data_IF_000038748439
#
_entry.id   IF_000038748439
#
_cell.length_a   1.000
_cell.length_b   1.000
_cell.length_c   1.000
_cell.angle_alpha   90.00
_cell.angle_beta   90.00
_cell.angle_gamma   90.00
#
_symmetry.space_group_name_H-M   'P 1'
#
loop_
_entity.id
_entity.type
_entity.pdbx_description
1 polymer ?
#
# COMPACT_ATOMS: atom_id res chain seq x y z
N UNK A 1 -17.79 -18.02 -11.64
CA UNK A 1 -17.52 -19.28 -11.88
C UNK A 1 -16.28 -18.52 -11.49
N UNK A 2 -15.94 -18.41 -9.91
CA UNK A 2 -14.46 -17.98 -9.24
C UNK A 2 -13.52 -19.41 -9.49
N UNK A 3 -12.59 -19.44 -10.39
CA UNK A 3 -11.97 -20.38 -10.86
C UNK A 3 -10.04 -20.55 -9.99
N UNK A 4 -10.08 -20.71 -8.92
CA UNK A 4 -8.35 -21.35 -8.79
C UNK A 4 -8.04 -20.00 -8.01
N UNK A 5 -7.32 -20.58 -6.50
CA UNK A 5 -6.41 -20.81 -6.01
C UNK A 5 -5.38 -19.52 -6.47
N UNK A 6 -5.69 -18.22 -6.26
CA UNK A 6 -4.75 -17.60 -6.21
C UNK A 6 -4.78 -16.66 -4.74
N UNK A 7 -3.40 -16.87 -4.03
CA UNK A 7 -2.96 -16.16 -3.00
C UNK A 7 -2.89 -14.39 -3.38
N UNK A 8 -3.47 -14.00 -4.46
CA UNK A 8 -3.28 -12.63 -4.91
C UNK A 8 -4.77 -12.11 -4.83
N UNK A 9 -4.97 -11.11 -4.70
CA UNK A 9 -6.05 -10.20 -4.80
C UNK A 9 -5.20 -8.80 -5.35
N UNK A 10 -6.85 -9.16 -6.73
CA UNK A 10 -5.93 -7.68 -7.72
C UNK A 10 -7.77 -7.26 -7.77
N UNK A 11 -7.37 -6.09 -7.68
CA UNK A 11 -8.37 -5.05 -8.02
C UNK A 11 -7.83 -3.97 -8.56
N UNK A 12 -8.30 -4.18 -10.23
CA UNK A 12 -8.37 -3.29 -11.02
C UNK A 12 -9.06 -2.70 -11.98
N UNK A 13 -8.85 -1.48 -13.13
CA UNK A 13 -9.81 -0.74 -13.71
C UNK A 13 -11.16 -0.16 -12.77
N UNK A 14 -11.25 -0.20 -11.90
CA UNK A 14 -12.41 -0.13 -11.19
C UNK A 14 -12.64 1.49 -10.52
N UNK A 15 -13.48 2.22 -11.94
CA UNK A 15 -13.88 3.61 -11.55
C UNK A 15 -14.65 3.83 -10.43
N UNK A 16 -15.82 3.04 -9.94
CA UNK A 16 -16.58 3.20 -8.75
C UNK A 16 -16.20 2.22 -7.77
N UNK A 17 -14.99 1.83 -7.95
CA UNK A 17 -14.33 1.45 -6.41
C UNK A 17 -13.75 2.68 -5.81
N UNK A 18 -14.67 3.59 -4.45
CA UNK A 18 -14.33 4.43 -3.67
C UNK A 18 -13.87 3.68 -2.34
N UNK A 19 -14.04 3.00 -2.02
CA UNK A 19 -12.81 2.30 -0.73
C UNK A 19 -13.58 0.80 -0.53
N UNK A 20 -13.19 0.26 0.40
CA UNK A 20 -13.44 -1.18 0.83
C UNK A 20 -14.56 -0.97 1.68
N UNK A 21 -15.47 -1.93 1.99
CA UNK A 21 -16.49 -1.87 2.85
C UNK A 21 -16.16 -2.33 3.82
N UNK A 22 -16.87 -1.44 5.00
CA UNK A 22 -16.75 -1.13 6.47
C UNK A 22 -17.00 -2.63 7.37
N UNK A 23 -17.27 -3.53 6.40
CA UNK A 23 -17.54 -4.87 7.33
C UNK A 23 -17.15 -6.12 6.95
N UNK A 24 -16.35 -6.51 8.26
CA UNK A 24 -15.73 -7.32 9.01
C UNK A 24 -14.43 -7.63 8.36
N UNK A 25 -13.60 -7.12 9.68
CA UNK A 25 -12.28 -7.33 9.56
C UNK A 25 -11.90 -9.10 9.48
N UNK A 26 -12.39 -9.44 8.23
CA UNK A 26 -11.30 -11.05 8.25
C UNK A 26 -10.00 -10.89 8.01
N UNK A 27 -9.42 -11.93 8.64
CA UNK A 27 -8.14 -11.90 7.97
C UNK A 27 -8.01 -12.27 6.83
N UNK A 28 -7.43 -11.76 5.97
CA UNK A 28 -7.39 -11.71 4.53
C UNK A 28 -5.85 -12.74 4.55
N UNK A 29 -5.90 -14.66 4.14
CA UNK A 29 -5.09 -14.95 3.69
C UNK A 29 -4.33 -14.52 2.89
N UNK A 30 -4.63 -13.43 1.96
CA UNK A 30 -3.80 -13.41 0.40
C UNK A 30 -2.21 -13.14 0.89
N UNK A 31 -1.46 -13.29 0.31
CA UNK A 31 -0.03 -13.35 -0.16
C UNK A 31 0.36 -12.21 -0.54
N UNK A 32 -0.43 -11.78 -1.33
CA UNK A 32 -0.29 -10.84 -2.81
C UNK A 32 -1.47 -9.56 -2.61
N UNK A 33 -1.62 -8.40 -3.02
CA UNK A 33 -2.44 -7.63 -3.12
C UNK A 33 -2.03 -6.63 -4.32
N UNK A 34 -2.84 -5.96 -4.85
CA UNK A 34 -2.55 -5.60 -6.52
C UNK A 34 -3.63 -4.25 -6.11
N UNK A 35 -3.44 -2.90 -6.78
CA UNK A 35 -4.60 -2.08 -6.81
C UNK A 35 -4.47 -1.41 -7.26
N UNK A 36 -4.83 -1.49 -8.90
CA UNK A 36 -4.42 -0.90 -10.10
C UNK A 36 -5.23 0.37 -11.27
N UNK A 37 -5.04 0.91 -11.60
CA UNK A 37 -6.09 2.05 -12.40
C UNK A 37 -7.37 2.10 -11.79
N UNK A 38 -7.48 2.38 -10.27
CA UNK A 38 -8.91 2.72 -9.69
C UNK A 38 -8.53 4.44 -9.07
N UNK A 39 -9.21 4.92 -10.26
CA UNK A 39 -8.81 6.91 -9.92
C UNK A 39 -9.74 7.25 -8.75
N UNK A 40 -10.84 6.32 -8.92
CA UNK A 40 -11.85 7.25 -7.59
C UNK A 40 -11.34 6.44 -6.33
N UNK A 41 -10.94 5.75 -6.05
CA UNK A 41 -10.17 5.22 -4.67
C UNK A 41 -9.31 6.24 -3.80
N UNK A 42 -10.52 6.31 -2.90
CA UNK A 42 -10.14 7.23 -1.62
C UNK A 42 -9.38 6.83 -0.31
N UNK A 43 -9.71 5.85 -0.23
CA UNK A 43 -9.32 5.12 1.54
C UNK A 43 -9.19 4.11 1.53
N UNK A 44 -8.56 2.85 2.45
CA UNK A 44 -9.01 1.80 3.38
C UNK A 44 -10.06 1.86 4.34
N UNK A 45 -10.44 0.86 4.98
CA UNK A 45 -11.27 1.06 5.96
C UNK A 45 -10.10 1.15 6.95
N UNK A 46 -11.75 2.40 7.50
CA UNK A 46 -11.39 2.67 9.30
C UNK A 46 -10.39 1.57 10.47
N UNK A 47 -9.61 1.92 10.51
CA UNK A 47 -8.83 0.70 11.55
C UNK A 47 -8.00 -0.52 10.56
N UNK A 48 -7.54 0.27 9.39
CA UNK A 48 -6.76 -0.37 8.56
C UNK A 48 -7.07 -2.22 7.64
N UNK A 49 -6.05 -2.36 7.00
CA UNK A 49 -6.26 -3.78 6.44
C UNK A 49 -5.57 -4.57 6.92
N UNK A 50 -6.36 -5.87 7.84
CA UNK A 50 -6.25 -6.97 8.62
C UNK A 50 -5.82 -8.37 7.27
N UNK A 51 -4.19 -7.97 7.05
CA UNK A 51 -3.55 -9.27 5.81
C UNK A 51 -2.25 -9.74 6.34
N UNK A 52 -2.63 -10.58 7.51
CA UNK A 52 -1.25 -10.87 8.23
C UNK A 52 -0.40 -12.02 7.88
N UNK A 53 -0.69 -12.21 6.29
CA UNK A 53 -0.06 -13.22 5.58
C UNK A 53 0.60 -12.47 4.51
N UNK A 54 0.19 -11.18 3.95
CA UNK A 54 0.65 -10.38 2.93
C UNK A 54 2.42 -10.47 3.32
N UNK A 55 2.68 -10.92 1.94
CA UNK A 55 4.06 -10.73 1.53
C UNK A 55 4.40 -9.53 0.11
N UNK A 56 3.12 -9.19 -0.58
CA UNK A 56 3.57 -8.38 -1.68
C UNK A 56 2.52 -7.30 -1.40
N UNK A 57 2.76 -6.20 -1.37
CA UNK A 57 1.68 -5.08 -1.83
C UNK A 57 2.11 -3.71 -2.65
N UNK A 58 0.99 -4.01 -3.87
CA UNK A 58 1.31 -2.72 -4.31
C UNK A 58 0.49 -2.03 -5.24
N UNK A 59 0.49 -0.57 -4.93
CA UNK A 59 -0.76 0.12 -5.40
C UNK A 59 -0.20 1.02 -6.80
N UNK A 60 -0.97 0.96 -7.86
CA UNK A 60 -0.74 1.44 -8.94
C UNK A 60 -1.67 2.79 -9.53
N UNK A 61 -1.49 3.63 -9.73
CA UNK A 61 -2.07 4.62 -10.38
C UNK A 61 -3.63 4.80 -10.00
N UNK A 62 -3.63 5.39 -8.63
CA UNK A 62 -4.45 5.25 -7.72
C UNK A 62 -4.96 7.21 -7.67
N UNK A 63 -5.13 7.19 -8.17
CA UNK A 63 -4.86 9.48 -8.59
C UNK A 63 -5.64 9.94 -7.69
N UNK A 64 -6.67 9.26 -7.37
CA UNK A 64 -7.90 9.78 -5.51
C UNK A 64 -7.38 9.67 -4.22
N UNK A 65 -6.17 8.30 -4.29
CA UNK A 65 -6.08 7.76 -2.98
C UNK A 65 -5.36 8.93 -2.12
N UNK A 66 -5.96 9.16 -0.99
CA UNK A 66 -5.70 9.79 0.35
C UNK A 66 -4.30 8.83 1.06
N UNK A 67 -4.79 8.41 1.80
CA UNK A 67 -3.77 7.58 2.61
C UNK A 67 -3.75 5.99 2.25
N UNK A 68 -2.48 5.60 3.13
CA UNK A 68 -2.55 4.29 3.38
C UNK A 68 -2.99 3.38 4.09
N UNK A 69 -3.45 1.73 4.09
CA UNK A 69 -3.95 1.14 5.44
C UNK A 69 -3.69 1.52 6.65
N UNK A 70 -4.32 2.06 7.84
CA UNK A 70 -3.73 2.54 9.31
C UNK A 70 -3.13 1.54 9.80
N UNK A 71 -2.20 1.34 10.84
CA UNK A 71 -1.47 0.30 11.97
C UNK A 71 -0.89 -0.50 10.82
N UNK A 72 -0.28 -0.08 9.68
CA UNK A 72 0.36 -1.66 8.98
C UNK A 72 1.52 -2.12 9.50
N UNK A 73 2.26 -1.15 10.31
CA UNK A 73 3.08 -2.41 11.37
C UNK A 73 2.65 -3.21 12.29
N UNK A 74 1.27 -3.72 12.51
CA UNK A 74 0.81 -4.83 12.81
C UNK A 74 0.18 -5.59 12.40
N UNK A 75 -0.73 -4.96 11.19
CA UNK A 75 -2.24 -5.69 10.83
C UNK A 75 -1.31 -6.05 9.62
N UNK A 76 -0.08 -5.69 8.74
CA UNK A 76 0.80 -6.44 7.46
C UNK A 76 1.97 -7.14 7.87
N UNK A 77 1.99 -7.93 9.17
CA UNK A 77 3.32 -7.92 9.91
C UNK A 77 4.51 -8.90 9.22
N UNK A 78 3.80 -9.55 7.71
CA UNK A 78 4.59 -10.26 6.87
C UNK A 78 4.69 -9.52 5.39
N UNK A 79 4.48 -8.42 5.41
CA UNK A 79 4.79 -7.48 4.46
C UNK A 79 6.31 -7.15 4.54
N UNK A 80 7.34 -7.45 3.07
CA UNK A 80 8.39 -7.94 2.16
C UNK A 80 8.30 -7.07 1.39
N UNK A 81 7.77 -6.59 0.46
CA UNK A 81 7.90 -5.92 -0.39
C UNK A 81 6.51 -5.02 -0.59
N UNK A 82 6.85 -3.17 -0.35
CA UNK A 82 6.15 -2.51 -0.96
C UNK A 82 6.24 -1.44 -2.24
N UNK A 83 5.45 -1.66 -2.98
CA UNK A 83 5.38 -0.86 -4.17
C UNK A 83 3.95 0.23 -4.29
N UNK A 84 4.54 1.78 -4.70
CA UNK A 84 3.52 2.73 -4.60
C UNK A 84 3.83 3.65 -5.68
N UNK A 85 2.98 3.55 -6.73
CA UNK A 85 3.61 3.96 -7.86
C UNK A 85 2.55 4.58 -8.57
N UNK A 86 2.68 6.32 -9.32
CA UNK A 86 1.69 7.22 -9.65
C UNK A 86 0.56 7.39 -8.86
N UNK A 87 0.36 7.63 -7.41
CA UNK A 87 -0.34 8.17 -6.58
C UNK A 87 0.06 9.44 -5.72
N UNK A 88 -0.58 10.60 -7.06
CA UNK A 88 0.23 11.71 -6.16
C UNK A 88 -0.22 12.58 -4.77
N UNK A 89 -1.54 11.80 -4.07
CA UNK A 89 -2.24 12.29 -3.21
C UNK A 89 -1.89 11.93 -1.92
N UNK A 90 -1.23 10.84 -2.09
CA UNK A 90 -0.74 10.03 -0.81
C UNK A 90 0.20 11.25 -0.10
N UNK A 91 -0.16 11.24 1.16
CA UNK A 91 1.12 12.44 1.95
C UNK A 91 1.92 11.54 2.59
N UNK A 92 1.98 11.06 3.15
CA UNK A 92 3.05 10.07 4.39
C UNK A 92 2.28 8.71 4.40
N UNK A 93 3.61 7.33 5.39
CA UNK A 93 3.20 6.60 5.82
C UNK A 93 2.44 6.88 6.90
N UNK A 94 1.59 5.70 7.27
CA UNK A 94 0.24 5.74 8.56
C UNK A 94 0.83 5.62 9.95
N UNK A 95 0.36 6.56 10.26
CA UNK A 95 0.89 6.46 12.28
C UNK A 95 1.10 4.90 12.68
N UNK A 96 2.40 5.09 13.44
CA UNK A 96 2.93 3.41 14.42
C UNK A 96 4.11 3.11 13.14
N UNK A 97 4.29 3.72 12.06
CA UNK A 97 5.32 3.68 10.72
C UNK A 97 4.88 1.95 9.90
N UNK A 98 5.79 1.75 9.22
CA UNK A 98 6.03 0.59 8.31
C UNK A 98 6.52 -0.86 8.90
N UNK A 99 5.65 -2.30 9.05
CA UNK A 99 5.96 -3.71 8.84
C UNK A 99 7.63 -3.67 9.17
N UNK A 100 7.99 -3.71 10.41
CA UNK A 100 9.44 -4.26 10.73
C UNK A 100 10.08 -5.46 9.75
N UNK A 101 9.45 -6.18 8.64
CA UNK A 101 9.43 -6.98 7.94
C UNK A 101 9.74 -6.64 6.78
N UNK A 102 9.76 -5.36 6.10
CA UNK A 102 10.08 -4.86 4.86
C UNK A 102 11.49 -5.36 4.47
N UNK A 103 11.43 -5.27 2.98
CA UNK A 103 12.58 -5.80 2.68
C UNK A 103 12.64 -4.80 1.62
N UNK A 104 11.92 -4.35 0.52
CA UNK A 104 12.15 -3.41 -0.30
C UNK A 104 10.49 -2.24 -0.06
N UNK A 105 10.95 -1.07 -0.48
CA UNK A 105 10.19 0.00 -0.56
C UNK A 105 10.67 0.73 -1.79
N UNK A 106 9.57 0.82 -2.67
CA UNK A 106 9.60 1.54 -4.18
C UNK A 106 8.73 2.36 -4.21
N UNK A 107 9.03 3.54 -4.98
CA UNK A 107 8.27 5.05 -4.77
C UNK A 107 8.31 5.48 -6.05
N UNK A 108 7.67 5.57 -6.79
CA UNK A 108 6.92 6.38 -8.21
C UNK A 108 6.60 7.06 -8.67
N UNK A 109 6.62 8.70 -8.61
CA UNK A 109 5.58 9.22 -9.21
C UNK A 109 4.83 9.85 -7.80
N UNK A 110 5.17 9.60 -7.06
CA UNK A 110 4.05 10.13 -5.50
C UNK A 110 4.94 11.04 -5.18
N UNK A 111 4.61 12.55 -5.39
CA UNK A 111 5.64 13.57 -5.05
C UNK A 111 5.14 13.70 -3.44
N UNK A 112 3.95 13.55 -2.76
CA UNK A 112 3.72 14.27 -2.00
C UNK A 112 4.57 13.49 -1.13
N UNK A 113 4.17 11.84 -0.84
CA UNK A 113 4.76 10.93 -0.18
C UNK A 113 6.65 11.08 -0.15
N UNK A 114 7.14 11.41 -1.37
CA UNK A 114 8.62 12.00 -1.40
C UNK A 114 9.07 12.69 -1.01
N UNK A 115 7.81 13.95 -0.82
CA UNK A 115 8.15 15.17 0.38
C UNK A 115 8.18 14.40 1.58
N UNK A 116 7.66 13.91 2.12
CA UNK A 116 7.48 13.42 3.58
C UNK A 116 8.46 12.85 3.97
N UNK A 117 9.98 12.08 3.07
CA UNK A 117 10.89 11.17 3.31
C UNK A 117 11.27 11.41 4.68
N UNK A 118 11.64 12.54 5.02
CA UNK A 118 12.28 12.51 6.38
C UNK A 118 11.56 11.88 7.35
N UNK A 119 10.01 11.60 7.39
CA UNK A 119 9.15 11.37 8.79
C UNK A 119 8.81 9.77 8.03
N UNK A 120 9.49 9.00 7.33
CA UNK A 120 9.31 8.01 6.98
C UNK A 120 9.57 6.42 8.25
N UNK A 121 10.62 7.31 9.08
CA UNK A 121 11.09 6.01 10.49
C UNK A 121 11.80 5.19 10.09
N UNK A 122 12.60 5.23 8.53
CA UNK A 122 13.22 4.54 7.94
C UNK A 122 14.28 3.30 8.60
N UNK A 123 14.94 3.79 9.58
CA UNK A 123 16.13 3.84 10.85
C UNK A 123 15.08 2.68 11.58
N UNK A 124 14.31 2.30 11.41
CA UNK A 124 13.20 1.61 12.25
C UNK A 124 13.10 -0.03 11.80
N UNK A 125 13.51 -0.10 10.43
CA UNK A 125 13.29 -1.22 9.78
C UNK A 125 14.48 -1.82 9.54
N UNK A 126 14.72 -3.01 10.68
CA UNK A 126 15.55 -4.03 11.04
C UNK A 126 16.47 -4.91 9.43
N UNK A 127 15.00 -5.14 8.44
CA UNK A 127 14.97 -5.94 7.22
C UNK A 127 15.13 -5.32 6.43
N UNK A 128 15.36 -3.82 6.05
CA UNK A 128 15.04 -3.19 5.05
C UNK A 128 16.34 -3.17 4.40
N UNK A 129 16.19 -3.76 3.47
CA UNK A 129 17.66 -3.78 2.29
C UNK A 129 17.87 -3.14 1.07
N UNK A 130 16.33 -2.51 0.20
CA UNK A 130 16.00 -1.62 -0.56
C UNK A 130 15.20 -0.33 -0.49
N UNK A 131 16.04 0.90 -1.07
CA UNK A 131 14.51 2.09 -1.22
C UNK A 131 15.31 2.43 -1.96
N UNK A 132 14.08 2.44 -2.95
CA UNK A 132 13.80 3.39 -4.40
C UNK A 132 12.60 4.12 -4.29
N UNK A 133 13.54 5.78 -4.43
CA UNK A 133 12.24 6.89 -4.40
C UNK A 133 12.51 7.90 -5.26
N UNK A 134 11.72 7.99 -6.62
CA UNK A 134 11.71 8.87 -7.56
C UNK A 134 10.60 9.35 -7.95
N UNK A 135 10.82 11.27 -7.51
CA UNK A 135 9.53 12.11 -7.88
C UNK A 135 9.42 12.57 -9.35
N UNK A 136 8.79 12.76 -10.08
CA UNK A 136 7.94 12.69 -11.38
C UNK A 136 9.15 13.91 -11.82
N UNK A 137 9.81 14.03 -12.55
CA UNK A 137 10.83 14.92 -13.36
C UNK A 137 9.99 15.76 -14.24
N UNK A 138 9.26 16.78 -13.94
CA UNK A 138 8.35 17.57 -15.15
C UNK A 138 9.14 17.65 -16.40
N UNK A 139 9.19 17.42 -17.57
CA UNK A 139 9.37 17.93 -18.81
C UNK A 139 8.25 18.69 -19.15
#
# INVERSE_FOLDING_TARGET
MLSKLTWSILISGLRNFESFEQQQQHDLLALQIDIKDCPNFMSFPYGGLRATNLTWFNIHNCTSLMSLPEKMHILLRSLKYLEIRDCPEIESFPEGGLPPTLIEISITNCEKLVASRMGWGLENLPSLAKLKSEANQKM
#
